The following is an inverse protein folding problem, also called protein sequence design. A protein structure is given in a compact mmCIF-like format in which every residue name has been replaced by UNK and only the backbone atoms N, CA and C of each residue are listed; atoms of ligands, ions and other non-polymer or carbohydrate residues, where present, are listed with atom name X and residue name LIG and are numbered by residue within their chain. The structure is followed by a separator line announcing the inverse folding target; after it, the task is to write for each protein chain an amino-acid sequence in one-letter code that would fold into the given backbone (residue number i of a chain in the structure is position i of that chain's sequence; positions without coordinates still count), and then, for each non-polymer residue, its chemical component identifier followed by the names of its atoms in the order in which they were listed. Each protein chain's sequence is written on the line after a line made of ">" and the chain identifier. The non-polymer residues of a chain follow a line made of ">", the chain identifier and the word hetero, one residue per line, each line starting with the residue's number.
data_IF_702498365152
#
_entry.id   IF_702498365152
#
_cell.length_a   1.000
_cell.length_b   1.000
_cell.length_c   1.000
_cell.angle_alpha   90.00
_cell.angle_beta   90.00
_cell.angle_gamma   90.00
#
_symmetry.space_group_name_H-M   'P 1'
#
loop_
_entity.id
_entity.type
_entity.pdbx_description
1 polymer ?
#
# COMPACT_ATOMS: atom_id res chain seq x y z
N UNK A 1 -5.65 -9.04 -16.74
CA UNK A 1 -4.94 -7.53 -17.23
C UNK A 1 -3.79 -7.11 -15.69
N UNK A 2 -2.74 -7.17 -16.82
CA UNK A 2 -1.88 -6.72 -15.34
C UNK A 2 -1.92 -5.37 -14.34
N UNK A 3 -1.31 -4.77 -14.06
CA UNK A 3 -1.18 -3.82 -13.05
C UNK A 3 0.26 -2.43 -13.68
N UNK A 4 1.17 -3.17 -14.27
CA UNK A 4 1.39 -2.36 -15.16
C UNK A 4 1.28 -2.07 -16.12
N UNK A 5 1.03 -0.64 -16.07
CA UNK A 5 0.60 -0.22 -17.50
C UNK A 5 1.62 -0.44 -18.88
N UNK A 6 0.65 -0.11 -19.85
CA UNK A 6 1.48 -0.04 -21.31
C UNK A 6 2.66 1.56 -21.09
N UNK A 7 2.15 2.30 -20.39
CA UNK A 7 3.13 3.18 -20.46
C UNK A 7 4.13 3.07 -19.80
N UNK A 8 4.10 2.63 -18.80
CA UNK A 8 5.42 1.75 -17.61
C UNK A 8 6.38 0.92 -18.15
N UNK A 9 5.78 0.21 -19.12
CA UNK A 9 6.64 -0.93 -20.38
C UNK A 9 7.14 0.07 -20.94
N UNK A 10 6.67 0.61 -22.07
CA UNK A 10 6.98 1.82 -22.56
C UNK A 10 8.69 2.29 -22.53
N UNK A 11 8.35 3.47 -21.03
CA UNK A 11 8.99 3.73 -20.30
C UNK A 11 10.24 2.92 -19.98
N UNK A 12 10.31 1.87 -19.07
CA UNK A 12 11.41 1.12 -19.42
C UNK A 12 12.19 0.99 -20.14
N UNK A 13 11.90 0.19 -21.55
CA UNK A 13 11.91 -0.67 -22.71
C UNK A 13 13.13 1.24 -23.32
N UNK A 14 12.15 1.93 -23.20
CA UNK A 14 13.19 3.04 -23.55
C UNK A 14 14.16 3.55 -22.74
N UNK A 15 14.40 3.35 -21.73
CA UNK A 15 15.68 3.26 -20.82
C UNK A 15 17.14 2.51 -21.32
N UNK A 16 16.44 1.23 -22.26
CA UNK A 16 17.18 0.15 -22.22
C UNK A 16 18.01 0.78 -24.24
N UNK A 17 16.35 0.93 -24.57
CA UNK A 17 17.21 1.96 -26.36
C UNK A 17 17.65 3.28 -26.00
N UNK A 18 17.72 4.03 -25.47
CA UNK A 18 17.91 5.27 -25.62
C UNK A 18 19.46 5.66 -24.38
N UNK A 19 19.07 5.20 -23.70
CA UNK A 19 20.00 5.40 -22.43
C UNK A 19 19.38 5.99 -20.99
N UNK A 20 20.04 6.97 -20.26
CA UNK A 20 19.62 7.61 -18.99
C UNK A 20 20.32 9.33 -19.67
N UNK A 21 19.95 10.17 -20.45
CA UNK A 21 20.33 11.51 -20.40
C UNK A 21 20.45 12.72 -19.08
N UNK A 22 21.58 12.86 -18.80
CA UNK A 22 22.05 13.61 -17.74
C UNK A 22 22.67 14.83 -17.89
N UNK A 23 21.76 16.22 -17.86
CA UNK A 23 22.21 17.38 -17.97
C UNK A 23 23.17 17.45 -16.78
N UNK A 24 24.20 18.11 -17.16
CA UNK A 24 25.51 18.47 -15.98
C UNK A 24 25.61 19.92 -16.96
N UNK A 25 25.61 20.75 -15.83
CA UNK A 25 26.00 22.14 -16.53
C UNK A 25 27.33 22.56 -17.26
N UNK A 26 27.70 21.09 -17.61
CA UNK A 26 28.55 21.68 -18.70
C UNK A 26 28.59 20.51 -19.82
N UNK A 27 28.12 19.69 -19.92
CA UNK A 27 27.82 18.53 -21.11
C UNK A 27 26.43 17.60 -20.70
N UNK A 28 25.78 17.31 -21.42
CA UNK A 28 24.93 16.35 -21.64
C UNK A 28 25.31 14.85 -22.28
N UNK A 29 25.47 13.88 -21.38
CA UNK A 29 25.54 12.65 -21.02
C UNK A 29 24.89 11.94 -21.18
N UNK A 30 24.98 10.78 -21.68
CA UNK A 30 23.66 9.94 -21.85
C UNK A 30 24.26 8.36 -21.57
N UNK A 31 23.65 7.61 -20.29
CA UNK A 31 24.15 6.67 -19.99
C UNK A 31 23.57 5.40 -20.18
N UNK A 32 24.45 4.44 -20.98
CA UNK A 32 24.06 3.25 -21.61
C UNK A 32 24.03 2.14 -20.59
N UNK A 33 22.85 1.28 -20.42
CA UNK A 33 23.42 0.35 -19.79
C UNK A 33 22.35 -1.30 -20.22
N UNK A 34 23.06 -2.05 -20.95
CA UNK A 34 22.39 -2.95 -21.77
C UNK A 34 21.59 -3.97 -20.55
N UNK A 35 20.36 -4.45 -20.96
CA UNK A 35 19.86 -5.56 -20.01
C UNK A 35 20.23 -6.73 -19.91
N UNK A 36 21.33 -7.24 -21.03
CA UNK A 36 22.29 -8.08 -20.65
C UNK A 36 23.18 -8.27 -19.65
N UNK A 37 23.51 -6.83 -19.43
CA UNK A 37 24.59 -6.58 -18.83
C UNK A 37 26.13 -6.96 -18.97
N UNK A 38 26.64 -7.90 -18.28
CA UNK A 38 28.39 -8.54 -18.77
C UNK A 38 27.69 -9.88 -19.61
N UNK A 39 26.86 -10.45 -19.61
CA UNK A 39 26.98 -11.69 -20.92
C UNK A 39 26.77 -10.90 -22.42
N UNK A 40 26.58 -12.08 -23.25
CA UNK A 40 25.88 -11.77 -24.80
C UNK A 40 24.41 -11.87 -24.04
N UNK A 41 23.66 -11.40 -25.35
CA UNK A 41 22.34 -11.95 -25.47
C UNK A 41 22.17 -13.09 -25.38
N UNK A 42 22.40 -14.32 -26.18
CA UNK A 42 22.31 -15.27 -26.39
C UNK A 42 22.09 -16.08 -24.66
N UNK A 43 23.24 -15.97 -24.34
CA UNK A 43 23.17 -16.60 -22.83
C UNK A 43 22.54 -15.89 -22.00
N UNK A 44 22.12 -14.72 -22.12
CA UNK A 44 21.10 -14.10 -21.26
C UNK A 44 20.19 -14.37 -21.02
N UNK A 45 19.54 -14.38 -22.21
CA UNK A 45 18.12 -15.03 -22.80
C UNK A 45 18.10 -16.54 -22.21
N UNK A 46 19.04 -17.45 -21.98
CA UNK A 46 18.90 -18.77 -21.74
C UNK A 46 18.84 -19.31 -20.38
N UNK A 47 19.14 -17.60 -19.82
CA UNK A 47 18.60 -17.78 -17.73
C UNK A 47 16.90 -17.59 -17.71
N UNK A 48 16.56 -17.27 -18.92
CA UNK A 48 15.16 -17.10 -18.37
C UNK A 48 13.98 -17.61 -19.42
N UNK A 49 14.79 -18.23 -20.71
CA UNK A 49 13.97 -18.91 -21.42
C UNK A 49 14.75 -20.41 -21.84
N UNK A 50 13.93 -21.54 -22.52
CA UNK A 50 14.30 -22.39 -23.01
C UNK A 50 14.50 -22.34 -24.48
N UNK A 51 14.94 -21.70 -24.97
CA UNK A 51 15.31 -21.19 -26.29
C UNK A 51 15.84 -22.14 -27.46
N UNK A 52 15.83 -23.63 -26.94
CA UNK A 52 16.42 -24.81 -27.76
C UNK A 52 14.75 -25.43 -27.89
N UNK A 53 14.18 -25.24 -27.33
CA UNK A 53 12.32 -25.83 -27.44
C UNK A 53 11.66 -24.98 -28.12
N UNK A 54 11.69 -23.55 -28.71
CA UNK A 54 11.02 -22.80 -29.53
C UNK A 54 11.22 -23.04 -31.12
N UNK A 55 10.01 -22.49 -31.55
CA UNK A 55 10.46 -23.14 -33.17
C UNK A 55 11.18 -21.86 -33.73
N UNK A 56 11.93 -21.55 -34.47
CA UNK A 56 12.94 -20.86 -35.18
C UNK A 56 11.66 -20.03 -36.45
N UNK A 57 12.09 -18.87 -36.16
CA UNK A 57 11.70 -17.82 -37.72
C UNK A 57 12.16 -17.99 -38.40
N UNK A 58 13.41 -18.66 -38.73
CA UNK A 58 14.05 -18.93 -39.88
C UNK A 58 13.95 -20.44 -40.45
N UNK A 59 13.28 -20.90 -41.14
CA UNK A 59 12.94 -22.28 -41.73
C UNK A 59 14.55 -23.01 -41.88
N UNK A 60 14.82 -22.87 -42.07
CA UNK A 60 16.75 -23.52 -42.38
C UNK A 60 17.17 -24.23 -40.90
N UNK A 61 17.10 -23.42 -39.96
CA UNK A 61 17.56 -23.94 -38.42
C UNK A 61 16.63 -24.23 -37.69
N UNK A 62 17.14 -25.08 -36.83
CA UNK A 62 16.46 -26.05 -36.20
C UNK A 62 15.52 -25.21 -35.18
N UNK A 63 16.08 -24.36 -34.27
CA UNK A 63 15.17 -23.84 -33.32
C UNK A 63 15.39 -22.31 -32.99
N UNK A 64 15.00 -21.71 -32.24
CA UNK A 64 15.31 -20.22 -32.11
C UNK A 64 16.72 -19.85 -31.40
N UNK A 65 17.22 -20.82 -30.48
CA UNK A 65 18.24 -20.48 -29.85
C UNK A 65 19.23 -20.41 -30.97
N UNK A 66 19.31 -21.52 -32.31
CA UNK A 66 20.20 -21.56 -33.37
C UNK A 66 20.08 -20.18 -33.84
N UNK A 67 18.89 -20.06 -34.36
CA UNK A 67 17.88 -18.26 -35.15
C UNK A 67 18.87 -17.80 -34.52
N UNK A 68 19.06 -16.99 -32.95
CA UNK A 68 19.08 -15.95 -32.60
C UNK A 68 20.66 -15.50 -32.29
N UNK A 69 21.18 -16.75 -32.14
CA UNK A 69 22.72 -17.29 -32.25
C UNK A 69 23.23 -16.96 -33.69
N UNK A 70 22.61 -16.91 -34.84
CA UNK A 70 23.29 -17.09 -35.73
C UNK A 70 22.99 -14.84 -36.39
N UNK A 71 21.50 -14.85 -36.16
CA UNK A 71 21.26 -13.37 -36.54
C UNK A 71 21.84 -12.11 -35.52
N UNK A 72 22.31 -12.47 -34.58
CA UNK A 72 23.38 -11.85 -33.32
C UNK A 72 24.57 -11.52 -33.91
N UNK A 73 25.12 -12.78 -34.19
CA UNK A 73 26.32 -12.98 -34.94
C UNK A 73 26.49 -11.95 -35.98
N UNK A 74 25.73 -12.40 -37.03
CA UNK A 74 25.72 -11.28 -38.72
C UNK A 74 25.83 -10.44 -38.38
N UNK A 75 24.90 -9.87 -37.26
CA UNK A 75 24.49 -8.24 -36.64
C UNK A 75 23.37 -8.00 -37.61
N UNK A 76 22.18 -9.08 -38.10
CA UNK A 76 21.02 -8.72 -38.55
C UNK A 76 20.32 -8.06 -36.80
N UNK A 77 20.43 -8.67 -35.93
CA UNK A 77 19.35 -8.48 -34.89
C UNK A 77 20.25 -6.72 -34.10
N UNK A 78 19.69 -6.07 -33.86
CA UNK A 78 19.73 -4.82 -33.09
C UNK A 78 20.04 -5.06 -31.60
N UNK A 79 20.53 -4.98 -30.34
CA UNK A 79 20.92 -5.26 -29.14
C UNK A 79 19.68 -5.46 -28.70
N UNK A 80 18.68 -4.15 -28.88
CA UNK A 80 17.80 -4.36 -28.03
C UNK A 80 16.29 -5.02 -28.84
N UNK A 81 16.45 -5.87 -30.14
CA UNK A 81 15.56 -6.53 -30.89
C UNK A 81 14.32 -7.41 -29.92
N UNK A 82 14.59 -7.43 -28.32
CA UNK A 82 14.26 -8.98 -27.85
C UNK A 82 12.65 -8.08 -27.15
N UNK A 83 12.91 -6.52 -27.20
CA UNK A 83 11.92 -5.61 -26.72
C UNK A 83 10.26 -5.84 -28.38
N UNK A 84 10.88 -6.13 -28.99
CA UNK A 84 10.23 -5.53 -30.29
C UNK A 84 9.60 -7.00 -30.86
N UNK A 85 10.27 -8.41 -30.24
CA UNK A 85 9.83 -9.87 -30.26
C UNK A 85 8.69 -10.20 -29.70
N UNK A 86 7.39 -10.61 -29.74
CA UNK A 86 6.00 -10.92 -29.37
C UNK A 86 6.78 -12.61 -28.31
N UNK A 87 7.72 -13.36 -28.83
CA UNK A 87 8.19 -14.35 -28.49
C UNK A 87 8.18 -14.54 -27.38
N UNK A 88 8.85 -12.77 -26.96
CA UNK A 88 9.22 -12.96 -24.97
C UNK A 88 8.22 -12.48 -24.39
N UNK A 89 7.32 -11.64 -24.56
CA UNK A 89 6.17 -11.36 -23.90
C UNK A 89 6.31 -10.20 -23.08
N UNK A 90 7.33 -9.32 -23.50
CA UNK A 90 7.53 -8.10 -23.05
C UNK A 90 6.86 -7.14 -22.87
N UNK A 91 5.98 -6.56 -24.21
CA UNK A 91 4.89 -5.95 -23.80
C UNK A 91 3.82 -6.34 -23.53
N UNK A 92 3.75 -7.18 -24.54
CA UNK A 92 2.13 -7.88 -24.48
C UNK A 92 1.75 -8.61 -23.37
N UNK A 93 2.75 -9.51 -22.88
CA UNK A 93 2.52 -10.21 -21.50
C UNK A 93 2.22 -10.06 -20.16
N UNK A 94 1.88 -11.08 -19.53
CA UNK A 94 1.94 -10.64 -18.07
C UNK A 94 2.98 -9.92 -17.31
N UNK A 95 2.39 -9.54 -15.78
CA UNK A 95 3.47 -8.71 -15.38
C UNK A 95 5.01 -9.34 -14.44
N UNK A 96 4.14 -11.11 -14.68
CA UNK A 96 5.03 -11.64 -13.84
C UNK A 96 6.50 -11.60 -15.01
N UNK A 97 6.03 -11.88 -16.26
CA UNK A 97 7.34 -12.33 -17.49
C UNK A 97 8.16 -11.23 -17.49
N UNK A 98 7.60 -9.47 -16.90
CA UNK A 98 8.16 -8.73 -17.48
C UNK A 98 9.07 -8.42 -16.05
N UNK A 99 8.58 -8.26 -15.06
CA UNK A 99 8.85 -8.40 -13.67
C UNK A 99 10.10 -9.18 -13.59
N UNK A 100 10.02 -10.54 -13.79
CA UNK A 100 10.85 -11.53 -13.65
C UNK A 100 12.45 -11.21 -14.68
N UNK A 101 12.11 -10.73 -15.78
CA UNK A 101 13.00 -10.14 -16.83
C UNK A 101 13.34 -9.25 -15.89
N UNK A 102 13.41 -8.32 -15.15
CA UNK A 102 13.61 -7.16 -14.54
C UNK A 102 14.65 -7.47 -13.76
N UNK A 103 14.08 -8.48 -12.99
CA UNK A 103 14.93 -9.42 -12.00
C UNK A 103 16.12 -9.49 -12.32
N UNK A 104 16.26 -10.72 -13.13
CA UNK A 104 17.13 -11.28 -14.19
C UNK A 104 18.78 -10.07 -14.65
N UNK A 105 17.85 -9.05 -15.25
CA UNK A 105 18.92 -8.12 -15.81
C UNK A 105 19.61 -7.41 -14.63
N UNK A 106 19.08 -7.60 -13.55
CA UNK A 106 20.14 -6.95 -11.99
C UNK A 106 20.59 -8.20 -11.18
N UNK A 107 20.52 -9.59 -11.82
CA UNK A 107 21.08 -10.40 -11.16
C UNK A 107 22.70 -10.48 -10.74
N UNK A 108 22.81 -10.64 -9.99
CA UNK A 108 23.89 -10.33 -9.29
C UNK A 108 25.19 -10.93 -10.25
N UNK A 109 25.11 -12.27 -11.15
CA UNK A 109 25.74 -13.05 -11.99
C UNK A 109 25.54 -12.11 -13.43
N UNK A 110 24.51 -11.56 -13.85
CA UNK A 110 24.24 -10.26 -15.09
C UNK A 110 24.86 -9.68 -14.56
N UNK A 111 24.45 -8.41 -13.97
CA UNK A 111 25.05 -7.07 -14.03
C UNK A 111 26.60 -7.00 -14.04
N UNK A 112 26.65 -5.85 -14.65
CA UNK A 112 28.36 -5.62 -14.06
C UNK A 112 28.47 -4.56 -13.37
N UNK A 113 29.26 -4.66 -12.63
CA UNK A 113 29.38 -3.78 -11.09
C UNK A 113 30.35 -2.76 -11.58
N UNK A 114 31.17 -2.85 -13.18
CA UNK A 114 31.92 -1.74 -13.64
C UNK A 114 31.09 -0.46 -13.84
N UNK A 115 29.40 -0.97 -14.07
CA UNK A 115 29.02 0.51 -14.96
C UNK A 115 27.93 0.49 -14.03
N UNK A 116 26.98 1.69 -14.40
CA UNK A 116 25.89 2.66 -13.39
C UNK A 116 24.40 1.61 -13.27
N UNK A 117 24.62 0.49 -13.44
CA UNK A 117 23.18 -0.64 -13.17
C UNK A 117 22.20 0.11 -12.22
N UNK A 118 23.45 0.43 -11.04
CA UNK A 118 21.95 0.81 -9.49
C UNK A 118 21.64 2.68 -10.08
N UNK A 119 21.96 3.46 -11.15
CA UNK A 119 20.81 4.46 -11.73
C UNK A 119 19.78 3.73 -12.43
N UNK A 120 19.94 2.80 -13.36
CA UNK A 120 19.02 1.70 -13.80
C UNK A 120 17.95 1.32 -13.18
N UNK A 121 18.63 0.81 -12.23
CA UNK A 121 17.47 0.11 -11.25
C UNK A 121 16.57 0.97 -10.30
N UNK A 122 17.13 2.18 -10.07
CA UNK A 122 16.54 3.18 -9.38
C UNK A 122 15.65 3.44 -10.36
N UNK A 123 16.52 4.13 -11.36
CA UNK A 123 14.78 4.67 -12.59
C UNK A 123 14.04 4.00 -12.75
N UNK A 124 14.24 2.55 -12.71
CA UNK A 124 12.92 1.47 -13.17
C UNK A 124 12.26 0.96 -11.95
N UNK A 125 12.91 1.61 -10.91
CA UNK A 125 11.77 0.97 -9.77
C UNK A 125 11.03 2.19 -9.84
N UNK A 126 11.05 3.38 -9.81
CA UNK A 126 10.60 4.54 -9.76
C UNK A 126 9.50 4.49 -10.37
N UNK A 127 9.37 4.03 -11.85
CA UNK A 127 8.34 3.73 -12.60
C UNK A 127 7.49 2.76 -12.09
N UNK A 128 8.10 1.49 -11.96
CA UNK A 128 7.30 0.38 -11.46
C UNK A 128 6.07 0.64 -10.45
N UNK A 129 7.03 1.38 -9.06
CA UNK A 129 6.02 2.12 -8.19
C UNK A 129 4.72 2.93 -8.45
N UNK A 130 4.57 3.67 -10.06
CA UNK A 130 3.51 4.37 -10.35
C UNK A 130 2.18 3.10 -10.34
N UNK A 131 2.94 2.12 -10.81
CA UNK A 131 1.85 0.81 -11.57
C UNK A 131 1.91 -0.20 -9.98
N UNK A 132 2.30 0.33 -8.83
CA UNK A 132 2.09 -0.41 -7.50
C UNK A 132 2.98 -2.09 -7.81
N UNK A 133 4.42 -1.54 -8.30
CA UNK A 133 5.25 -2.92 -7.92
C UNK A 133 6.60 -1.96 -7.34
N UNK A 134 7.38 -3.08 -6.94
CA UNK A 134 9.02 -2.82 -6.66
C UNK A 134 9.67 -3.87 -6.73
N UNK A 135 10.77 -3.58 -7.40
CA UNK A 135 12.04 -4.41 -6.90
C UNK A 135 12.57 -4.55 -5.42
N UNK A 136 12.69 -5.52 -4.90
CA UNK A 136 13.66 -5.40 -3.66
C UNK A 136 14.73 -6.71 -3.20
N UNK A 137 15.63 -6.35 -2.60
CA UNK A 137 16.42 -7.56 -2.07
C UNK A 137 15.71 -8.94 -1.96
N UNK A 138 15.66 -9.33 -2.64
CA UNK A 138 15.43 -11.25 -1.49
C UNK A 138 15.93 -11.81 -0.88
N UNK A 139 17.50 -11.94 -1.15
CA UNK A 139 18.65 -12.35 -0.62
C UNK A 139 19.98 -12.46 -0.96
N UNK A 140 20.50 -13.13 -1.03
CA UNK A 140 22.21 -12.61 -1.29
C UNK A 140 23.09 -13.97 -1.77
N UNK A 141 24.21 -13.36 -2.85
CA UNK A 141 25.44 -14.35 -3.40
C UNK A 141 26.72 -13.67 -3.38
N UNK A 142 27.30 -14.40 -2.35
CA UNK A 142 28.77 -13.52 -2.03
C UNK A 142 28.41 -12.25 -1.89
N UNK A 143 27.53 -12.12 -0.50
CA UNK A 143 27.71 -10.54 -0.30
C UNK A 143 26.63 -9.57 -1.13
N UNK A 144 26.47 -9.87 -2.35
CA UNK A 144 25.88 -9.30 -3.14
C UNK A 144 23.84 -9.46 -3.57
N UNK A 145 23.47 -8.21 -3.70
CA UNK A 145 22.23 -8.34 -3.60
C UNK A 145 21.30 -8.91 -4.94
N UNK A 146 20.44 -10.05 -4.65
CA UNK A 146 19.56 -10.80 -5.72
C UNK A 146 18.25 -10.22 -5.59
N UNK A 147 17.66 -9.42 -6.26
CA UNK A 147 16.46 -9.02 -6.39
C UNK A 147 15.42 -10.24 -7.12
N UNK A 148 13.98 -9.51 -5.94
CA UNK A 148 12.83 -10.40 -6.61
C UNK A 148 11.76 -9.18 -6.67
N UNK A 149 10.73 -9.37 -7.10
CA UNK A 149 9.52 -8.06 -7.35
C UNK A 149 8.61 -8.37 -5.64
N UNK A 150 7.79 -7.52 -5.43
CA UNK A 150 6.86 -7.36 -4.85
C UNK A 150 5.41 -6.50 -5.16
N UNK A 151 4.18 -6.43 -4.63
CA UNK A 151 3.20 -5.39 -4.94
C UNK A 151 3.81 -3.79 -3.95
N UNK A 152 3.83 -2.57 -4.36
CA UNK A 152 3.78 -1.05 -3.76
C UNK A 152 2.78 -0.96 -3.59
N UNK A 153 2.66 -0.71 -2.47
CA UNK A 153 1.48 0.25 -2.29
C UNK A 153 1.89 1.36 -1.79
N UNK A 154 1.43 2.27 -3.33
CA UNK A 154 1.64 3.80 -2.88
C UNK A 154 1.29 4.47 -2.02
N UNK A 155 2.09 5.40 -1.09
CA UNK A 155 1.77 5.55 0.36
C UNK A 155 1.28 7.20 -0.11
N UNK A 156 0.15 7.54 0.02
CA UNK A 156 -0.72 8.56 -0.63
C UNK A 156 0.64 9.65 -0.30
N UNK A 157 0.64 10.94 -0.99
CA UNK A 157 1.58 11.98 -1.22
C UNK A 157 1.18 12.62 0.26
N UNK A 158 0.01 12.64 0.65
CA UNK A 158 -0.01 13.24 2.20
C UNK A 158 -0.62 12.41 2.64
N UNK A 159 -0.08 12.37 3.66
CA UNK A 159 -0.73 11.64 5.31
C UNK A 159 -0.99 12.93 5.78
N UNK A 160 -1.89 12.30 6.90
CA UNK A 160 -2.15 13.40 7.93
C UNK A 160 -1.89 12.60 9.22
N UNK A 161 -1.35 13.58 10.31
CA UNK A 161 -0.72 12.50 11.09
C UNK A 161 -1.74 12.67 12.27
N UNK A 162 -1.55 11.29 13.24
CA UNK A 162 -2.38 10.88 14.21
C UNK A 162 -3.28 11.91 15.09
N UNK A 163 -2.08 12.89 15.23
CA UNK A 163 -2.77 14.04 16.52
C UNK A 163 -3.30 14.81 15.76
N UNK A 164 -3.38 15.58 14.09
CA UNK A 164 -3.90 16.15 13.68
C UNK A 164 -5.24 15.15 13.22
N UNK A 165 -5.36 14.16 12.45
CA UNK A 165 -6.77 13.34 12.03
C UNK A 165 -7.53 12.94 13.42
N UNK A 166 -7.00 13.14 14.39
CA UNK A 166 -7.65 12.51 15.73
C UNK A 166 -7.61 14.20 16.92
N UNK A 167 -7.54 15.46 16.45
CA UNK A 167 -8.01 16.42 17.23
C UNK A 167 -8.81 16.78 18.20
N UNK A 168 -9.97 16.22 17.60
CA UNK A 168 -11.18 16.84 17.96
C UNK A 168 -11.49 15.60 19.34
N UNK A 169 -11.11 14.44 19.02
CA UNK A 169 -11.15 13.40 20.04
C UNK A 169 -10.28 13.55 21.17
N UNK A 170 -8.70 13.85 21.04
CA UNK A 170 -7.32 14.00 21.87
C UNK A 170 -7.91 15.25 22.99
N UNK A 171 -8.58 16.22 22.18
CA UNK A 171 -9.06 17.96 23.22
C UNK A 171 -10.31 17.38 23.84
N UNK A 172 -11.21 16.60 23.57
CA UNK A 172 -12.53 16.21 23.75
C UNK A 172 -12.08 15.05 24.88
N UNK A 173 -11.01 15.13 25.16
CA UNK A 173 -10.42 13.69 25.75
C UNK A 173 -10.95 12.31 25.62
N UNK A 174 -11.47 12.10 24.81
CA UNK A 174 -12.70 11.08 24.54
C UNK A 174 -10.78 9.83 24.01
N UNK A 175 -10.22 10.26 23.20
CA UNK A 175 -8.66 9.44 23.30
C UNK A 175 -7.62 9.89 24.67
N UNK A 176 -7.40 9.35 25.56
CA UNK A 176 -6.51 8.95 26.82
C UNK A 176 -5.55 8.01 26.87
N UNK A 177 -4.80 8.21 26.50
CA UNK A 177 -3.26 7.48 25.91
C UNK A 177 -1.77 7.73 27.30
N UNK A 178 -1.51 7.22 27.79
CA UNK A 178 -0.51 7.35 28.73
C UNK A 178 0.71 6.41 28.60
N UNK A 179 1.84 6.89 27.70
CA UNK A 179 3.23 6.15 26.97
C UNK A 179 4.23 6.55 27.82
N UNK A 180 4.65 5.67 29.09
CA UNK A 180 5.17 5.72 29.67
C UNK A 180 6.98 5.98 28.63
N UNK A 181 7.89 6.84 29.71
CA UNK A 181 9.17 7.35 28.74
C UNK A 181 9.83 5.82 28.85
N UNK A 182 10.38 4.42 29.18
CA UNK A 182 10.46 3.06 29.23
C UNK A 182 10.10 2.82 27.72
N UNK A 183 8.78 2.67 27.33
CA UNK A 183 7.75 2.46 25.91
C UNK A 183 8.74 3.39 24.74
N UNK A 184 8.76 4.74 25.26
CA UNK A 184 9.07 5.88 24.10
C UNK A 184 10.59 4.91 23.66
N UNK A 185 11.28 5.31 24.72
CA UNK A 185 12.60 4.62 24.51
C UNK A 185 13.05 3.21 23.60
N UNK A 186 11.79 2.08 23.77
CA UNK A 186 11.74 0.79 23.06
C UNK A 186 11.38 1.15 21.96
N UNK A 187 10.32 1.84 21.49
CA UNK A 187 10.14 2.39 20.30
C UNK A 187 10.72 2.99 19.05
N UNK A 188 11.96 4.03 20.11
CA UNK A 188 12.99 4.71 19.64
C UNK A 188 13.56 3.89 19.31
N UNK A 189 14.23 2.92 20.08
CA UNK A 189 15.74 2.06 19.44
C UNK A 189 15.10 1.15 18.48
N UNK A 190 13.92 1.15 18.21
CA UNK A 190 13.11 0.24 17.05
C UNK A 190 13.50 0.92 15.64
N UNK A 191 12.82 2.27 15.88
CA UNK A 191 13.24 3.18 14.84
C UNK A 191 14.54 3.55 14.57
N UNK A 192 15.69 3.67 15.74
CA UNK A 192 17.08 3.42 15.27
C UNK A 192 17.61 2.37 14.39
N UNK A 193 16.89 1.36 14.90
CA UNK A 193 17.70 0.01 13.66
C UNK A 193 16.86 -0.39 12.37
N UNK A 194 15.79 0.26 12.10
CA UNK A 194 15.11 0.33 10.92
C UNK A 194 15.55 1.79 10.18
N UNK A 195 16.58 2.71 10.51
CA UNK A 195 16.89 3.73 9.78
C UNK A 195 17.50 3.69 8.52
N UNK A 196 17.34 3.90 7.50
CA UNK A 196 17.77 3.37 6.37
C UNK A 196 19.13 5.04 5.66
N UNK A 197 19.39 4.31 5.25
CA UNK A 197 20.54 5.59 4.82
C UNK A 197 19.97 6.10 3.27
N UNK A 198 19.72 6.84 2.86
CA UNK A 198 19.22 7.37 1.48
C UNK A 198 20.34 8.07 0.91
N UNK A 199 20.76 7.77 -0.61
CA UNK A 199 22.32 8.72 -1.18
C UNK A 199 21.08 9.50 -2.28
N UNK A 200 21.13 11.09 -1.97
CA UNK A 200 20.40 12.20 -2.90
C UNK A 200 21.35 13.41 -3.69
N UNK A 201 20.92 13.13 -4.37
CA UNK A 201 21.40 14.20 -5.50
C UNK A 201 20.87 15.94 -5.12
N UNK A 202 21.13 16.50 -4.70
CA UNK A 202 20.79 18.12 -4.94
C UNK A 202 20.68 18.80 -6.32
N UNK A 203 19.81 19.69 -6.18
CA UNK A 203 20.00 21.18 -7.55
C UNK A 203 20.90 21.70 -7.89
N UNK A 204 22.12 20.98 -7.67
CA UNK A 204 23.58 21.16 -7.87
C UNK A 204 24.40 20.19 -8.32
N UNK A 205 23.95 19.12 -8.12
CA UNK A 205 24.35 17.50 -8.59
C UNK A 205 25.10 17.61 -7.20
N UNK A 206 25.03 17.91 -6.51
CA UNK A 206 25.75 17.11 -4.94
C UNK A 206 25.26 16.13 -4.14
N UNK A 207 25.96 15.10 -4.30
CA UNK A 207 25.48 14.19 -3.65
C UNK A 207 25.59 14.38 -2.20
N UNK A 208 24.53 13.92 -1.19
CA UNK A 208 24.46 13.81 0.30
C UNK A 208 23.38 12.94 0.34
N UNK A 209 23.81 12.34 1.87
CA UNK A 209 23.37 11.23 2.43
C UNK A 209 22.05 11.83 3.22
N UNK A 210 21.12 10.70 3.62
CA UNK A 210 20.29 11.50 4.23
C UNK A 210 19.29 10.50 5.07
N UNK A 211 19.22 10.16 6.23
CA UNK A 211 18.74 9.10 7.14
C UNK A 211 16.81 9.64 7.51
N UNK A 212 16.75 8.39 7.23
CA UNK A 212 14.92 8.11 7.41
C UNK A 212 14.61 8.99 8.54
N UNK A 213 15.46 9.03 10.07
CA UNK A 213 14.57 10.06 10.92
C UNK A 213 14.96 11.24 10.65
N UNK A 214 15.33 11.81 9.69
CA UNK A 214 15.59 13.17 9.12
C UNK A 214 14.43 13.64 8.86
N UNK A 215 13.24 12.97 7.89
CA UNK A 215 12.55 13.06 7.43
C UNK A 215 11.17 13.47 8.54
N UNK A 216 11.41 12.78 9.42
CA UNK A 216 9.93 13.08 10.55
C UNK A 216 10.16 14.67 10.59
N UNK A 217 10.86 15.16 11.03
CA UNK A 217 10.71 16.59 11.73
C UNK A 217 10.50 17.43 10.38
N UNK A 218 10.62 17.50 9.00
CA UNK A 218 10.32 17.81 7.92
C UNK A 218 8.72 17.98 7.71
N UNK A 219 8.66 16.24 7.82
CA UNK A 219 6.97 16.23 7.63
C UNK A 219 5.71 16.69 8.27
N UNK A 220 6.65 15.88 10.06
CA UNK A 220 5.62 17.18 11.12
C UNK A 220 5.46 18.61 11.07
N UNK A 221 6.89 19.17 10.64
CA UNK A 221 6.49 20.39 10.62
C UNK A 221 5.65 21.25 9.76
N UNK A 222 5.22 20.39 8.23
CA UNK A 222 4.51 20.67 7.34
C UNK A 222 2.89 21.03 8.00
N UNK A 223 2.75 20.60 9.03
CA UNK A 223 1.08 20.30 9.90
C UNK A 223 1.15 21.45 10.95
N UNK A 224 2.20 20.95 11.79
CA UNK A 224 2.26 22.00 12.97
C UNK A 224 3.59 22.10 13.47
N UNK A 225 4.18 23.14 14.35
CA UNK A 225 5.57 23.05 14.99
C UNK A 225 5.40 22.34 16.24
N UNK A 226 6.54 21.26 15.78
CA UNK A 226 6.54 20.04 17.11
C UNK A 226 7.36 21.23 18.05
N UNK A 227 6.94 20.52 19.63
CA UNK A 227 7.46 21.20 20.61
C UNK A 227 7.24 19.83 21.95
N UNK A 228 8.33 20.43 22.69
CA UNK A 228 8.62 19.28 23.89
C UNK A 228 8.57 20.01 24.93
N UNK A 229 8.66 19.25 26.18
CA UNK A 229 9.17 19.91 27.61
C UNK A 229 10.29 19.74 28.01
N UNK A 230 11.15 20.63 28.25
CA UNK A 230 12.84 20.32 29.01
C UNK A 230 12.43 21.04 30.10
N UNK A 231 12.32 20.40 31.19
CA UNK A 231 12.28 20.91 32.44
C UNK A 231 10.69 21.34 32.89
N UNK A 232 10.65 22.83 32.62
CA UNK A 232 9.33 23.49 32.81
C UNK A 232 8.63 24.26 31.26
N UNK A 233 10.01 24.12 30.63
CA UNK A 233 9.70 24.97 29.23
C UNK A 233 9.60 24.14 27.89
N UNK A 234 8.54 24.93 27.25
CA UNK A 234 7.84 24.24 26.44
C UNK A 234 9.17 25.16 25.48
N UNK A 235 9.74 23.74 24.46
CA UNK A 235 10.58 24.39 23.70
C UNK A 235 10.44 23.68 22.56
N UNK A 236 11.00 24.06 21.37
CA UNK A 236 10.32 23.56 19.83
C UNK A 236 11.56 22.78 19.45
N UNK A 237 10.91 21.61 18.80
CA UNK A 237 12.07 20.65 18.67
C UNK A 237 12.97 20.87 17.34
N UNK A 238 14.16 20.54 17.38
CA UNK A 238 15.13 20.97 16.26
C UNK A 238 16.36 19.89 15.65
N UNK A 239 15.64 18.41 16.30
CA UNK A 239 15.86 17.33 15.43
C UNK A 239 15.54 15.81 16.53
N UNK A 240 15.64 14.78 15.62
CA UNK A 240 14.62 13.59 15.52
C UNK A 240 14.54 13.32 17.05
N UNK A 241 15.96 13.01 18.17
CA UNK A 241 16.12 12.77 19.19
C UNK A 241 15.19 13.81 20.24
N UNK A 242 14.84 15.04 19.92
CA UNK A 242 14.26 15.84 21.14
C UNK A 242 12.87 15.39 20.94
N UNK A 243 12.15 14.33 20.22
CA UNK A 243 11.03 13.93 20.33
C UNK A 243 10.56 12.92 21.50
N UNK A 244 11.62 12.37 21.78
CA UNK A 244 11.49 10.92 22.40
C UNK A 244 11.11 11.49 24.02
N UNK A 245 11.74 12.51 24.39
CA UNK A 245 10.98 12.77 26.05
C UNK A 245 9.78 14.47 25.92
N UNK A 246 9.39 14.67 26.64
CA UNK A 246 8.90 15.85 26.62
C UNK A 246 8.03 16.12 26.66
N UNK A 247 7.37 15.50 25.16
CA UNK A 247 6.24 15.51 23.97
C UNK A 247 5.44 14.67 24.33
N UNK A 248 3.80 14.89 23.89
CA UNK A 248 2.45 13.96 24.30
C UNK A 248 2.77 13.14 23.42
N UNK A 249 2.29 11.90 23.92
CA UNK A 249 2.29 10.61 23.16
C UNK A 249 1.75 10.52 22.05
N UNK A 250 0.99 11.10 21.60
CA UNK A 250 0.10 11.71 20.18
C UNK A 250 1.25 12.25 19.35
N UNK A 251 2.44 12.99 20.21
CA UNK A 251 3.46 13.17 18.74
C UNK A 251 4.53 12.11 18.33
N UNK A 252 4.42 11.68 19.00
CA UNK A 252 5.05 10.01 19.14
C UNK A 252 4.57 9.12 18.22
N UNK A 253 3.33 9.21 18.07
CA UNK A 253 2.35 8.46 17.07
C UNK A 253 2.64 9.20 15.85
N UNK A 254 2.65 10.14 15.82
CA UNK A 254 3.04 11.08 14.73
C UNK A 254 4.19 10.62 13.54
N UNK A 255 5.74 10.57 14.51
CA UNK A 255 6.75 10.15 14.51
C UNK A 255 7.12 9.12 14.15
N UNK A 256 6.04 8.39 14.78
CA UNK A 256 6.02 6.75 14.07
C UNK A 256 5.50 6.54 12.76
N UNK A 257 4.39 7.10 12.43
CA UNK A 257 3.18 7.46 11.23
C UNK A 257 4.72 7.66 10.15
N UNK A 258 4.89 8.74 10.56
CA UNK A 258 5.84 9.60 9.60
C UNK A 258 7.43 8.62 9.45
N UNK A 259 8.01 8.63 10.44
CA UNK A 259 9.45 7.38 10.19
C UNK A 259 8.86 6.00 8.85
N UNK A 260 7.89 5.40 9.12
CA UNK A 260 7.02 4.33 8.86
C UNK A 260 6.93 4.24 7.30
N UNK A 261 6.99 6.00 6.42
CA UNK A 261 6.90 6.62 5.23
C UNK A 261 8.27 6.09 4.86
N UNK A 262 9.50 6.33 5.36
CA UNK A 262 10.50 6.87 5.08
C UNK A 262 11.48 5.46 4.80
N UNK A 263 10.88 4.07 5.61
CA UNK A 263 11.43 2.91 5.19
C UNK A 263 11.27 1.77 4.59
N UNK A 264 12.10 0.94 3.69
CA UNK A 264 11.01 -0.04 2.80
C UNK A 264 10.65 -1.14 3.52
N UNK A 265 11.65 -1.46 4.49
CA UNK A 265 10.88 -3.05 5.74
C UNK A 265 9.65 -2.28 6.62
N UNK A 266 8.85 -1.41 5.87
CA UNK A 266 7.88 -1.03 6.60
C UNK A 266 7.08 -2.38 7.51
N UNK A 267 6.93 -3.51 6.87
CA UNK A 267 6.25 -4.49 7.44
C UNK A 267 6.59 -5.00 8.44
N UNK A 268 7.93 -5.42 8.64
CA UNK A 268 8.84 -5.65 9.82
C UNK A 268 9.01 -4.65 10.72
N UNK A 269 8.97 -3.48 10.05
CA UNK A 269 8.46 -2.45 11.30
C UNK A 269 7.70 -2.38 12.42
N UNK A 270 6.21 -2.81 11.27
CA UNK A 270 4.76 -2.63 11.56
C UNK A 270 4.96 -3.60 12.69
N UNK A 271 5.27 -4.85 12.76
CA UNK A 271 4.82 -5.70 13.81
C UNK A 271 5.75 -5.43 14.82
N UNK A 272 6.92 -5.34 14.78
CA UNK A 272 7.95 -4.99 16.04
C UNK A 272 7.31 -3.73 16.77
N UNK A 273 7.17 -2.57 16.28
CA UNK A 273 6.25 -1.70 16.71
C UNK A 273 4.85 -2.02 18.09
N UNK A 274 3.90 -2.82 16.90
CA UNK A 274 3.20 -3.76 17.74
C UNK A 274 3.25 -4.47 18.79
N UNK A 275 3.72 -5.04 18.84
CA UNK A 275 4.66 -6.29 19.23
C UNK A 275 4.93 -5.17 20.99
N UNK A 276 5.66 -4.75 20.53
CA UNK A 276 6.08 -3.38 22.18
C UNK A 276 4.69 -2.67 22.24
N UNK A 277 3.81 -2.38 21.69
CA UNK A 277 2.42 -1.36 21.74
C UNK A 277 1.50 -2.31 22.62
N UNK A 278 1.75 -4.03 22.05
CA UNK A 278 0.48 -4.64 22.71
C UNK A 278 1.25 -5.33 24.24
N UNK A 279 2.97 -5.37 24.17
CA UNK A 279 3.49 -5.65 25.35
C UNK A 279 2.80 -4.88 26.19
N UNK A 280 3.30 -3.40 26.19
CA UNK A 280 2.96 -2.88 27.22
C UNK A 280 1.68 -2.59 27.30
N UNK A 281 0.25 -2.74 26.90
CA UNK A 281 -1.32 -2.57 26.74
C UNK A 281 -1.44 -1.37 26.08
N UNK A 282 -0.99 -0.74 25.46
CA UNK A 282 -1.39 0.76 24.77
C UNK A 282 -2.17 0.24 23.70
N UNK A 283 -3.30 0.83 23.98
CA UNK A 283 -4.37 0.94 22.95
C UNK A 283 -4.50 0.97 21.73
N UNK A 284 -3.51 1.25 21.10
CA UNK A 284 -3.02 1.56 19.62
C UNK A 284 -2.76 0.28 18.79
N UNK A 285 -2.97 0.38 17.40
CA UNK A 285 -2.57 -0.49 16.30
C UNK A 285 -1.79 0.54 15.32
N UNK A 286 -0.31 -0.05 15.06
CA UNK A 286 0.10 0.66 13.78
C UNK A 286 -0.48 -0.48 12.51
N UNK A 287 -1.21 0.42 11.38
CA UNK A 287 -1.53 -0.73 10.21
C UNK A 287 -1.48 -0.02 8.88
N UNK A 288 -0.04 -0.15 7.99
CA UNK A 288 -0.56 0.22 6.64
C UNK A 288 0.25 1.99 6.70
N UNK A 289 0.92 2.16 7.71
CA UNK A 289 1.57 3.48 8.38
C UNK A 289 0.75 4.09 8.84
N UNK A 290 -0.07 4.04 9.50
CA UNK A 290 -1.30 4.40 9.74
C UNK A 290 -1.23 4.13 11.32
N UNK A 291 -1.48 4.85 12.65
CA UNK A 291 -2.06 4.33 14.32
C UNK A 291 -3.33 4.53 14.34
N UNK A 292 -3.94 3.44 14.76
CA UNK A 292 -5.51 3.10 14.73
C UNK A 292 -5.24 3.43 16.41
N UNK A 293 -6.54 4.01 16.84
CA UNK A 293 -6.90 3.74 18.29
C UNK A 293 -7.70 2.92 18.80
N UNK A 294 -8.05 2.23 19.84
CA UNK A 294 -9.12 1.44 20.06
C UNK A 294 -10.47 2.13 20.56
N UNK A 295 -10.36 3.52 20.96
CA UNK A 295 -11.51 4.49 21.05
C UNK A 295 -12.12 4.00 19.29
N UNK A 296 -11.78 3.76 18.46
CA UNK A 296 -12.22 3.49 17.01
C UNK A 296 -12.86 1.73 17.67
N UNK A 297 -12.48 0.92 17.88
CA UNK A 297 -12.72 -0.23 18.16
C UNK A 297 -13.70 -0.85 18.85
N UNK A 298 -14.45 0.63 19.35
CA UNK A 298 -16.01 -0.10 19.62
C UNK A 298 -17.13 -0.50 18.81
N UNK A 299 -16.27 -0.17 17.76
CA UNK A 299 -17.58 -0.73 16.40
C UNK A 299 -17.06 -0.91 15.26
N UNK A 300 -15.67 -0.91 14.65
CA UNK A 300 -14.58 -0.91 13.91
C UNK A 300 -14.95 -2.37 14.01
N UNK A 301 -15.42 -3.33 12.62
CA UNK A 301 -14.97 -4.38 12.11
C UNK A 301 -13.79 -5.32 12.52
N UNK A 302 -13.55 -6.31 13.31
CA UNK A 302 -12.92 -7.21 13.80
C UNK A 302 -11.92 -6.97 12.30
N UNK A 303 -10.33 -6.51 12.58
CA UNK A 303 -9.59 -6.54 11.47
C UNK A 303 -9.39 -8.05 10.66
N UNK A 304 -9.86 -8.98 11.42
CA UNK A 304 -9.23 -10.37 11.08
C UNK A 304 -10.70 -11.13 10.06
N UNK A 305 -11.71 -10.32 9.84
CA UNK A 305 -12.59 -10.81 8.86
C UNK A 305 -11.99 -10.20 7.18
N UNK A 306 -11.91 -11.63 7.04
CA UNK A 306 -11.66 -11.35 5.38
C UNK A 306 -12.96 -10.95 4.85
N UNK A 307 -13.01 -9.80 4.04
CA UNK A 307 -14.19 -9.55 2.92
C UNK A 307 -14.18 -9.77 1.46
N UNK A 308 -14.75 -11.32 1.40
CA UNK A 308 -14.59 -11.66 0.16
C UNK A 308 -15.22 -11.02 -0.96
N UNK A 309 -15.82 -10.22 -0.72
CA UNK A 309 -15.99 -9.30 -1.72
C UNK A 309 -15.55 -7.83 -2.03
N UNK A 310 -15.28 -7.78 -2.47
CA UNK A 310 -14.47 -6.16 -2.82
C UNK A 310 -15.22 -5.29 -3.02
N UNK A 311 -16.69 -5.01 -3.58
CA UNK A 311 -17.34 -3.95 -3.53
C UNK A 311 -17.81 -3.70 -2.22
N UNK A 312 -18.22 -4.32 -1.24
CA UNK A 312 -18.56 -4.40 0.21
C UNK A 312 -17.55 -4.13 0.47
N UNK A 313 -16.37 -4.57 0.97
CA UNK A 313 -15.32 -3.83 1.56
C UNK A 313 -14.92 -2.71 1.26
N UNK A 314 -15.45 -1.76 0.52
CA UNK A 314 -14.99 -0.66 -0.45
C UNK A 314 -15.89 0.70 0.21
N UNK A 315 -17.16 -0.25 0.04
CA UNK A 315 -18.72 0.92 1.06
C UNK A 315 -18.04 0.81 2.61
N UNK A 316 -17.63 -0.35 3.43
CA UNK A 316 -17.63 -0.14 4.42
C UNK A 316 -16.44 0.56 5.01
N UNK A 317 -15.38 0.25 4.34
CA UNK A 317 -13.71 1.25 4.56
C UNK A 317 -14.78 2.34 3.91
N UNK A 318 -15.08 2.86 3.08
CA UNK A 318 -15.27 4.59 2.39
C UNK A 318 -16.46 5.16 4.08
N UNK A 319 -17.74 4.29 4.35
CA UNK A 319 -18.19 4.65 5.05
C UNK A 319 -17.60 4.92 6.62
N UNK A 320 -16.59 4.18 7.19
CA UNK A 320 -15.69 4.34 8.07
C UNK A 320 -15.10 5.47 8.13
N UNK A 321 -14.29 5.55 7.30
CA UNK A 321 -13.67 7.20 6.58
C UNK A 321 -14.60 8.43 6.91
N UNK A 322 -15.19 8.28 6.32
CA UNK A 322 -16.67 9.47 6.54
C UNK A 322 -16.79 9.73 7.48
N UNK A 323 -16.90 8.44 8.78
CA UNK A 323 -17.82 9.01 9.98
C UNK A 323 -16.48 9.06 10.40
N UNK A 324 -15.18 8.78 10.41
CA UNK A 324 -14.67 9.32 11.03
C UNK A 324 -14.20 10.82 10.97
N UNK A 325 -14.55 11.05 9.55
CA UNK A 325 -14.21 12.40 9.40
C UNK A 325 -15.65 13.44 9.56
N UNK A 326 -16.51 13.02 10.83
CA UNK A 326 -17.49 14.08 10.77
C UNK A 326 -18.57 14.06 10.04
N UNK A 327 -18.10 13.50 8.92
CA UNK A 327 -19.25 13.25 7.74
C UNK A 327 -20.57 12.16 8.32
N UNK A 328 -21.09 12.32 8.79
CA UNK A 328 -22.24 11.66 9.42
C UNK A 328 -23.03 11.00 8.16
N UNK A 329 -23.76 12.04 7.39
CA UNK A 329 -24.66 12.23 6.74
C UNK A 329 -24.22 10.62 5.71
N UNK A 330 -23.10 11.48 4.62
CA UNK A 330 -22.51 10.41 4.19
C UNK A 330 -21.99 8.95 4.69
N UNK A 331 -21.59 8.97 5.70
CA UNK A 331 -21.70 7.62 6.00
C UNK A 331 -22.25 6.56 6.42
N UNK A 332 -23.42 7.25 6.71
CA UNK A 332 -24.94 6.22 6.73
C UNK A 332 -25.65 6.22 5.39
N UNK A 333 -25.33 6.61 4.73
CA UNK A 333 -25.48 6.12 3.17
C UNK A 333 -24.41 5.14 2.98
N UNK A 334 -23.33 5.30 3.18
CA UNK A 334 -22.24 4.71 2.34
C UNK A 334 -22.98 2.67 2.99
N UNK A 335 -22.86 3.52 4.48
CA UNK A 335 -23.34 2.20 5.09
C UNK A 335 -24.44 1.46 4.68
N UNK A 336 -25.70 2.27 4.51
CA UNK A 336 -26.78 1.41 3.88
C UNK A 336 -26.20 0.67 2.58
N UNK A 337 -26.12 1.48 1.90
CA UNK A 337 -25.45 0.73 0.28
C UNK A 337 -24.41 -0.36 0.57
N UNK A 338 -23.71 -0.70 1.55
CA UNK A 338 -23.32 -1.99 2.08
C UNK A 338 -24.54 -3.01 2.53
N UNK A 339 -25.07 -2.99 3.19
CA UNK A 339 -26.39 -3.25 3.62
C UNK A 339 -27.39 -3.67 2.42
N UNK A 340 -27.34 -2.95 1.39
CA UNK A 340 -28.53 -3.17 0.56
C UNK A 340 -27.51 -4.61 -0.33
N UNK A 341 -26.11 -4.05 -0.33
CA UNK A 341 -25.48 -5.29 -1.47
C UNK A 341 -25.39 -6.40 -0.76
N UNK A 342 -25.16 -6.47 0.87
CA UNK A 342 -24.95 -7.77 1.70
C UNK A 342 -26.35 -8.67 1.18
N UNK A 343 -27.53 -8.10 1.13
CA UNK A 343 -28.51 -8.57 0.60
C UNK A 343 -28.86 -9.20 -1.05
N UNK A 344 -27.59 -9.20 -1.27
CA UNK A 344 -27.41 -10.09 -2.56
C UNK A 344 -26.06 -10.65 -2.48
N UNK A 345 -25.39 -10.99 -1.33
CA UNK A 345 -24.37 -11.60 -1.10
C UNK A 345 -24.24 -13.01 -2.24
N UNK A 346 -25.35 -13.60 -1.62
CA UNK A 346 -25.35 -14.65 -2.76
C UNK A 346 -25.71 -14.48 -4.11
N UNK A 347 -25.08 -14.48 -5.16
CA UNK A 347 -25.51 -14.52 -6.54
C UNK A 347 -26.37 -15.08 -7.26
N UNK A 348 -26.60 -16.06 -7.24
CA UNK A 348 -27.55 -16.99 -7.60
C UNK A 348 -28.96 -17.06 -6.47
N UNK A 349 -29.41 -16.31 -6.01
CA UNK A 349 -30.49 -16.39 -5.43
C UNK A 349 -30.87 -14.72 -5.31
N UNK A 350 -32.26 -14.22 -5.63
CA UNK A 350 -32.59 -13.07 -5.46
C UNK A 350 -32.45 -12.49 -4.10
N UNK A 351 -32.63 -11.00 -3.86
CA UNK A 351 -32.36 -10.33 -2.84
C UNK A 351 -33.19 -11.00 -1.82
N UNK A 352 -34.45 -11.50 -1.86
CA UNK A 352 -35.14 -12.17 -0.50
C UNK A 352 -34.92 -13.39 -0.21
N UNK A 353 -34.55 -14.29 -1.41
CA UNK A 353 -33.87 -15.59 -0.79
C UNK A 353 -32.41 -15.72 -0.39
N UNK A 354 -31.67 -14.57 -0.70
CA UNK A 354 -30.35 -14.09 -0.03
C UNK A 354 -30.93 -13.51 1.71
N UNK A 355 -31.44 -12.84 1.81
CA UNK A 355 -31.55 -12.43 3.15
C UNK A 355 -32.37 -13.54 3.77
N UNK A 356 -33.09 -14.05 3.65
CA UNK A 356 -33.67 -15.71 4.52
C UNK A 356 -32.72 -16.55 4.42
N UNK A 357 -31.60 -16.86 3.36
CA UNK A 357 -30.62 -17.53 3.51
C UNK A 357 -29.15 -17.16 4.81
N UNK A 358 -28.89 -15.93 5.07
CA UNK A 358 -28.24 -15.22 5.98
C UNK A 358 -28.65 -15.13 7.38
N UNK A 359 -30.20 -14.92 7.35
CA UNK A 359 -30.81 -14.76 8.40
C UNK A 359 -30.14 -16.65 9.23
N UNK A 360 -31.11 -17.09 8.29
CA UNK A 360 -31.06 -18.80 8.62
C UNK A 360 -29.31 -19.08 9.31
N UNK A 361 -28.33 -18.83 8.43
CA UNK A 361 -26.95 -19.32 8.92
C UNK A 361 -26.99 -18.75 10.10
N UNK A 362 -27.42 -17.72 9.97
CA UNK A 362 -26.46 -16.63 11.77
C UNK A 362 -27.79 -16.66 12.84
N UNK A 363 -28.36 -17.44 12.57
CA UNK A 363 -29.64 -17.77 13.41
C UNK A 363 -29.53 -19.42 14.39
N UNK A 364 -28.68 -20.02 13.69
CA UNK A 364 -28.30 -21.45 14.09
C UNK A 364 -29.37 -22.61 14.23
N UNK A 365 -30.46 -22.00 13.71
CA UNK A 365 -31.67 -23.18 13.81
C UNK A 365 -32.43 -22.30 14.76
N UNK A 366 -31.96 -21.50 15.63
CA UNK A 366 -33.24 -20.65 16.94
C UNK A 366 -33.93 -20.01 15.95
N UNK A 367 -35.41 -20.71 16.46
CA UNK A 367 -36.69 -19.96 15.48
C UNK A 367 -36.59 -18.25 16.14
N UNK A 368 -36.32 -17.85 17.76
CA UNK A 368 -36.63 -17.13 18.64
C UNK A 368 -35.45 -15.73 17.44
N UNK A 369 -34.26 -16.32 17.82
CA UNK A 369 -33.32 -15.59 17.12
C UNK A 369 -33.83 -14.53 15.55
N UNK A 370 -33.71 -15.75 14.68
CA UNK A 370 -34.29 -15.65 13.12
C UNK A 370 -35.28 -14.97 13.17
N UNK A 371 -36.44 -14.49 14.10
CA UNK A 371 -37.43 -13.69 14.03
C UNK A 371 -37.48 -12.76 14.73
N UNK A 372 -35.83 -12.52 15.60
CA UNK A 372 -35.05 -11.20 15.96
C UNK A 372 -34.58 -10.86 15.02
N UNK A 373 -33.64 -11.48 14.18
CA UNK A 373 -33.17 -10.54 12.91
C UNK A 373 -33.83 -10.28 11.39
N UNK A 374 -34.75 -11.34 11.87
CA UNK A 374 -35.92 -10.92 10.09
C UNK A 374 -36.46 -9.36 10.74
N UNK A 375 -36.81 -9.50 11.85
CA UNK A 375 -37.05 -7.90 12.24
C UNK A 375 -36.69 -6.69 11.95
N UNK A 376 -34.87 -7.05 12.58
CA UNK A 376 -34.15 -6.04 11.97
C UNK A 376 -34.08 -5.79 11.10
N UNK A 377 -33.64 -6.92 9.78
CA UNK A 377 -33.87 -6.59 8.33
C UNK A 377 -34.60 -5.92 7.84
N UNK A 378 -36.05 -6.39 8.26
CA UNK A 378 -37.04 -5.39 7.95
C UNK A 378 -37.14 -3.93 8.40
N UNK A 379 -36.78 -3.81 9.80
CA UNK A 379 -37.28 -2.19 10.86
C UNK A 379 -35.50 -1.27 9.41
N UNK A 380 -34.05 -1.94 8.94
CA UNK A 380 -33.40 -1.23 8.63
C UNK A 380 -33.79 -0.91 7.41
N UNK A 381 -34.82 -2.21 6.91
CA UNK A 381 -34.73 -1.42 5.19
C UNK A 381 -35.83 -0.23 5.16
N UNK A 382 -37.09 -0.47 6.14
CA UNK A 382 -37.83 0.45 6.11
C UNK A 382 -36.78 2.16 6.50
N UNK A 383 -36.44 1.74 7.55
CA UNK A 383 -35.51 3.19 7.56
C UNK A 383 -34.97 3.96 6.22
N UNK A 384 -34.44 3.05 5.34
CA UNK A 384 -33.77 3.05 4.47
C UNK A 384 -34.32 3.71 2.94
N UNK A 385 -35.75 3.15 2.89
CA UNK A 385 -36.61 3.21 2.02
C UNK A 385 -37.64 4.85 2.76
N UNK A 386 -37.95 5.07 4.13
CA UNK A 386 -38.94 6.32 4.96
C UNK A 386 -37.31 7.70 4.94
N UNK A 387 -36.77 7.20 5.72
CA UNK A 387 -35.86 8.82 5.76
C UNK A 387 -34.94 8.95 4.21
N UNK A 388 -34.22 10.19 4.06
CA UNK A 388 -33.62 10.64 2.95
C UNK A 388 -32.05 10.66 3.19
N UNK A 389 -31.93 8.72 3.68
CA UNK A 389 -30.54 8.19 3.87
C UNK A 389 -29.50 8.22 2.28
N UNK A 390 -30.43 7.54 0.73
CA UNK A 390 -29.93 7.02 0.21
C UNK A 390 -30.81 7.84 -1.12
N UNK A 391 -31.84 8.43 -1.39
CA UNK A 391 -32.89 8.60 -2.33
C UNK A 391 -33.22 9.74 -1.87
N UNK A 392 -33.16 10.90 -2.01
CA UNK A 392 -33.09 12.49 -2.44
C UNK A 392 -34.62 12.68 -2.53
N UNK A 393 -35.41 12.33 -2.54
CA UNK A 393 -37.00 12.31 -3.34
C UNK A 393 -37.99 13.14 -2.05
N UNK A 394 -38.45 14.23 -2.91
CA UNK A 394 -39.29 15.52 -1.65
C UNK A 394 -40.05 14.46 -0.60
N UNK A 395 -40.56 13.57 -0.74
CA UNK A 395 -41.70 13.04 -0.18
C UNK A 395 -40.99 12.02 1.46
N UNK A 396 -39.51 11.89 1.27
CA UNK A 396 -38.61 11.10 2.54
C UNK A 396 -38.35 11.63 3.69
N UNK A 397 -38.52 11.39 4.80
CA UNK A 397 -38.21 12.04 5.97
C UNK A 397 -36.76 12.58 6.61
N UNK A 398 -37.12 13.85 6.44
CA UNK A 398 -35.67 14.64 6.37
C UNK A 398 -34.97 14.65 7.99
N UNK A 399 -33.34 13.79 8.01
CA UNK A 399 -32.17 13.63 9.19
C UNK A 399 -31.88 14.88 9.41
N UNK A 400 -32.47 15.69 10.20
CA UNK A 400 -31.74 17.81 10.81
C UNK A 400 -30.80 17.32 12.09
N UNK A 401 -30.41 16.05 12.59
CA UNK A 401 -29.83 15.79 14.01
C UNK A 401 -28.62 14.85 13.64
N UNK A 402 -27.14 15.20 13.83
CA UNK A 402 -26.02 14.44 13.54
C UNK A 402 -26.22 13.34 14.06
N UNK A 403 -27.19 13.59 16.20
CA UNK A 403 -27.09 12.34 16.79
C UNK A 403 -28.00 11.27 15.74
N UNK A 404 -28.94 11.76 14.61
CA UNK A 404 -29.88 10.77 14.36
C UNK A 404 -28.67 9.69 13.29
N UNK A 405 -28.28 10.77 12.34
CA UNK A 405 -26.92 9.46 11.70
C UNK A 405 -26.36 9.21 12.50
N UNK A 406 -25.30 9.18 13.68
CA UNK A 406 -24.84 8.76 14.22
C UNK A 406 -25.34 7.32 14.66
N UNK A 407 -27.03 7.24 15.09
CA UNK A 407 -27.75 6.24 15.58
C UNK A 407 -28.07 5.49 14.47
N UNK A 408 -28.40 6.12 13.49
CA UNK A 408 -29.05 5.02 12.24
C UNK A 408 -27.29 4.18 12.02
N UNK A 409 -25.74 4.99 11.25
CA UNK A 409 -24.73 4.22 11.38
C UNK A 409 -25.04 3.36 12.11
N UNK A 410 -24.82 3.18 13.72
CA UNK A 410 -24.43 2.42 14.30
C UNK A 410 -25.07 0.94 14.54
N UNK A 411 -26.92 1.46 14.06
CA UNK A 411 -27.32 0.26 13.81
C UNK A 411 -27.05 -0.50 12.81
N UNK A 412 -27.12 -0.15 11.70
CA UNK A 412 -26.73 -0.61 10.76
C UNK A 412 -25.78 -1.35 10.55
N UNK A 413 -24.52 -0.72 10.77
CA UNK A 413 -23.07 -1.56 11.23
C UNK A 413 -23.23 -2.58 12.05
N UNK A 414 -23.64 -2.72 13.05
CA UNK A 414 -23.97 -3.78 13.79
C UNK A 414 -24.32 -5.14 13.65
N UNK A 415 -25.57 -4.56 12.98
CA UNK A 415 -26.11 -5.88 11.92
C UNK A 415 -24.89 -6.66 10.76
N UNK A 416 -24.41 -5.41 9.88
CA UNK A 416 -23.50 -6.33 8.81
C UNK A 416 -22.14 -6.56 9.39
N UNK A 417 -21.69 -6.49 11.19
CA UNK A 417 -20.73 -6.72 11.52
C UNK A 417 -21.32 -8.54 11.73
N UNK A 418 -22.26 -8.88 12.32
CA UNK A 418 -22.59 -10.11 12.74
C UNK A 418 -22.89 -10.92 11.68
N UNK A 419 -23.19 -10.53 10.39
CA UNK A 419 -23.10 -10.75 9.40
C UNK A 419 -21.47 -11.57 8.65
N UNK A 420 -21.15 -10.50 8.82
CA UNK A 420 -19.65 -10.75 8.06
C UNK A 420 -18.66 -11.80 8.81
N UNK A 421 -19.27 -11.93 9.62
CA UNK A 421 -18.37 -12.72 11.38
C UNK A 421 -18.71 -14.09 10.77
N UNK A 422 -20.12 -14.43 10.59
CA UNK A 422 -20.64 -15.67 9.91
C UNK A 422 -20.17 -16.03 8.90
N UNK A 423 -20.18 -15.46 7.53
CA UNK A 423 -19.74 -15.45 6.61
C UNK A 423 -18.24 -15.91 6.38
N UNK A 424 -17.15 -15.71 7.43
CA UNK A 424 -16.02 -16.73 6.89
C UNK A 424 -16.02 -18.63 7.22
#
# INVERSE_FOLDING_TARGET
>A
MGNISGITRRDIIDLFKNGITEDNWLVEETIYYPYYGRFDIVDFLKRLYKLDTWESGDSRLKNAEQEIMMHTRNGDYSDNWIFDDERFHLIDGTDNVFLDFLCEVFHPEVRDENKEWKKYFEKINSLLREDGYELVASSKISGRDVFSWRTYIKKPDMYIPFSERNKFLITGKKISIKLPNAVRHQLFKVMDVYDEEFYLIDETNWNYRKYSKEYVLEDINKFYVAKHYVGSNLTEIKKFSDFQEGTSPFVIFDVIESFCRHITNYEGFENEINAILKLKKINVVLRGGEIHSSVNNSFLLDSTLKINEVGLEELIRVAEDLYGKGKYSYAVEKIWDAFERIKTYYPTLDKKNSAEKIINDISYGNEHIKKMFDNEFKALTDIGNSYRIRHHEIYKIDISKELHYKYFYKRCLALISVILENLQ
#
